data_IF_613956787905
#
_entry.id   IF_613956787905
#
_cell.length_a   1.000
_cell.length_b   1.000
_cell.length_c   1.000
_cell.angle_alpha   90.00
_cell.angle_beta   90.00
_cell.angle_gamma   90.00
#
_symmetry.space_group_name_H-M   'P 1'
#
loop_
_entity.id
_entity.type
_entity.pdbx_description
1 polymer ?
#
# COMPACT_ATOMS: atom_id res chain seq x y z
N UNK A 1 86.84 -15.18 -80.29
CA UNK A 1 86.07 -15.90 -79.40
C UNK A 1 85.73 -14.86 -77.66
N UNK A 2 85.16 -14.13 -77.92
CA UNK A 2 84.74 -13.44 -76.77
C UNK A 2 83.82 -13.85 -75.75
N UNK A 3 84.13 -13.69 -74.12
CA UNK A 3 82.67 -14.30 -73.70
C UNK A 3 81.83 -14.00 -73.26
N UNK A 4 80.69 -15.05 -73.23
CA UNK A 4 79.16 -14.61 -72.69
C UNK A 4 79.50 -13.75 -71.25
N UNK A 5 78.96 -12.87 -71.14
CA UNK A 5 77.98 -12.15 -70.24
C UNK A 5 77.14 -13.44 -69.47
N UNK A 6 76.71 -13.01 -68.41
CA UNK A 6 76.00 -13.64 -67.34
C UNK A 6 74.51 -12.75 -67.67
N UNK A 7 73.95 -13.14 -67.17
CA UNK A 7 72.09 -12.79 -67.49
C UNK A 7 71.74 -11.31 -65.89
N UNK A 8 70.93 -10.24 -66.22
CA UNK A 8 70.76 -9.37 -65.35
C UNK A 8 70.09 -10.39 -64.47
N UNK A 9 69.82 -9.99 -63.19
CA UNK A 9 69.38 -10.93 -61.83
C UNK A 9 68.03 -10.25 -62.25
N UNK A 10 66.74 -10.74 -61.45
CA UNK A 10 65.39 -10.77 -62.07
C UNK A 10 65.00 -9.40 -61.30
N UNK A 11 64.19 -8.32 -61.36
CA UNK A 11 63.77 -7.56 -60.55
C UNK A 11 63.40 -7.99 -59.15
N UNK A 12 64.15 -7.10 -58.16
CA UNK A 12 63.69 -7.50 -56.39
C UNK A 12 62.50 -6.48 -56.27
N UNK A 13 61.47 -7.50 -56.81
CA UNK A 13 60.03 -6.86 -55.98
C UNK A 13 60.24 -6.73 -54.53
N UNK A 14 60.46 -5.46 -54.23
CA UNK A 14 60.45 -4.78 -53.31
C UNK A 14 59.26 -5.22 -52.20
N UNK A 15 60.31 -6.52 -51.39
CA UNK A 15 58.88 -7.45 -50.41
C UNK A 15 58.41 -7.25 -48.95
N UNK A 16 58.21 -6.02 -49.15
CA UNK A 16 57.88 -4.46 -47.91
C UNK A 16 57.40 -3.62 -47.76
N UNK A 17 55.82 -3.74 -48.56
CA UNK A 17 54.64 -3.38 -48.56
C UNK A 17 53.46 -4.23 -48.40
N UNK A 18 53.23 -4.97 -47.71
CA UNK A 18 52.31 -5.21 -46.45
C UNK A 18 51.39 -3.84 -46.81
N UNK A 19 50.36 -3.92 -47.36
CA UNK A 19 49.90 -2.19 -48.01
C UNK A 19 49.63 -1.75 -46.38
N UNK A 20 49.69 -0.97 -46.27
CA UNK A 20 49.34 -0.12 -44.47
C UNK A 20 47.81 -0.37 -44.58
N UNK A 21 46.89 -0.60 -44.83
CA UNK A 21 45.16 -0.23 -45.31
C UNK A 21 45.34 -1.63 -44.46
N UNK A 22 46.24 -2.81 -45.01
CA UNK A 22 45.72 -4.34 -44.76
C UNK A 22 45.93 -4.46 -43.20
N UNK A 23 47.22 -3.63 -42.67
CA UNK A 23 47.35 -3.83 -41.42
C UNK A 23 46.17 -2.48 -40.18
N UNK A 24 45.93 -1.69 -40.93
CA UNK A 24 44.71 -1.18 -40.68
C UNK A 24 43.27 -1.82 -40.55
N UNK A 25 42.96 -2.22 -41.43
CA UNK A 25 41.94 -3.40 -41.63
C UNK A 25 41.82 -4.55 -40.54
N UNK A 26 43.36 -4.79 -40.50
CA UNK A 26 43.44 -6.17 -39.04
C UNK A 26 43.26 -5.43 -37.90
N UNK A 27 43.68 -4.16 -37.50
CA UNK A 27 43.15 -3.73 -36.68
C UNK A 27 42.18 -3.08 -35.87
N UNK A 28 41.31 -2.75 -37.31
CA UNK A 28 40.04 -2.47 -37.27
C UNK A 28 39.25 -3.43 -36.80
N UNK A 29 38.77 -4.94 -37.13
CA UNK A 29 38.56 -6.08 -37.31
C UNK A 29 38.78 -6.37 -35.69
N UNK A 30 39.80 -6.13 -35.13
CA UNK A 30 40.45 -6.67 -33.70
C UNK A 30 39.51 -5.71 -32.50
N UNK A 31 39.46 -4.41 -32.87
CA UNK A 31 38.73 -3.79 -32.20
C UNK A 31 37.37 -3.61 -32.39
N UNK A 32 36.57 -4.19 -33.20
CA UNK A 32 34.99 -4.55 -33.28
C UNK A 32 35.00 -6.00 -32.83
N UNK A 33 35.86 -6.63 -32.83
CA UNK A 33 35.90 -8.14 -31.64
C UNK A 33 35.94 -8.07 -30.32
N UNK A 34 36.99 -7.26 -30.10
CA UNK A 34 37.09 -6.72 -28.60
C UNK A 34 35.70 -5.81 -28.27
N UNK A 35 35.24 -4.93 -28.95
CA UNK A 35 34.23 -4.38 -28.48
C UNK A 35 32.79 -5.37 -28.32
N UNK A 36 32.84 -6.13 -29.32
CA UNK A 36 31.29 -7.14 -29.04
C UNK A 36 31.82 -8.01 -28.03
N UNK A 37 32.99 -8.17 -27.82
CA UNK A 37 33.32 -8.98 -26.36
C UNK A 37 33.23 -8.06 -25.31
N UNK A 38 33.53 -6.64 -25.39
CA UNK A 38 32.92 -5.63 -24.14
C UNK A 38 31.21 -5.56 -24.18
N UNK A 39 30.81 -5.59 -25.38
CA UNK A 39 29.51 -5.34 -25.31
C UNK A 39 28.07 -6.76 -24.73
N UNK A 40 28.94 -7.88 -25.01
CA UNK A 40 28.80 -9.19 -24.27
C UNK A 40 28.69 -9.21 -23.33
N UNK A 41 29.84 -8.70 -22.63
CA UNK A 41 30.28 -9.08 -21.34
C UNK A 41 29.32 -7.40 -20.39
N UNK A 42 29.26 -6.57 -20.85
CA UNK A 42 28.17 -5.59 -20.17
C UNK A 42 26.90 -6.39 -20.02
N UNK A 43 26.32 -6.94 -21.06
CA UNK A 43 24.73 -7.77 -21.32
C UNK A 43 24.56 -8.55 -20.28
N UNK A 44 25.89 -9.33 -20.06
CA UNK A 44 25.69 -10.41 -19.26
C UNK A 44 25.62 -10.37 -18.00
N UNK A 45 26.54 -9.16 -17.48
CA UNK A 45 26.04 -7.97 -16.12
C UNK A 45 24.99 -7.29 -16.20
N UNK A 46 24.40 -6.71 -17.41
CA UNK A 46 23.10 -6.48 -17.23
C UNK A 46 22.11 -7.43 -16.67
N UNK A 47 21.99 -8.31 -17.58
CA UNK A 47 21.46 -9.63 -16.77
C UNK A 47 21.05 -10.11 -15.91
N UNK A 48 22.41 -10.35 -15.47
CA UNK A 48 22.70 -11.04 -13.93
C UNK A 48 22.21 -9.89 -12.75
N UNK A 49 22.25 -8.42 -12.90
CA UNK A 49 21.10 -7.69 -12.28
C UNK A 49 20.34 -7.72 -12.20
N UNK A 50 19.39 -7.65 -13.20
CA UNK A 50 18.27 -7.60 -13.33
C UNK A 50 17.96 -8.98 -12.46
N UNK A 51 18.26 -10.25 -12.49
CA UNK A 51 17.61 -11.36 -12.04
C UNK A 51 18.05 -11.06 -10.46
N UNK A 52 19.41 -10.29 -10.15
CA UNK A 52 19.76 -10.20 -8.82
C UNK A 52 18.51 -9.28 -8.23
N UNK A 53 17.82 -8.22 -8.75
CA UNK A 53 17.08 -6.96 -8.22
C UNK A 53 15.77 -7.90 -8.55
N UNK A 54 15.40 -8.99 -9.06
CA UNK A 54 14.23 -9.60 -9.38
C UNK A 54 13.98 -10.78 -8.29
N UNK A 55 14.65 -11.17 -7.36
CA UNK A 55 15.07 -11.84 -6.65
C UNK A 55 15.35 -11.23 -5.31
N UNK A 56 15.60 -10.70 -5.15
CA UNK A 56 15.25 -9.50 -3.83
C UNK A 56 14.06 -8.84 -3.88
N UNK A 57 13.40 -8.46 -4.93
CA UNK A 57 12.16 -8.19 -5.06
C UNK A 57 10.93 -9.41 -4.52
N UNK A 58 11.14 -10.13 -4.95
CA UNK A 58 10.63 -11.59 -4.68
C UNK A 58 10.56 -12.24 -3.10
N UNK A 59 12.10 -11.57 -2.78
CA UNK A 59 12.09 -11.98 -1.46
C UNK A 59 11.51 -11.31 -0.48
N UNK A 60 11.35 -9.78 -0.78
CA UNK A 60 10.74 -8.53 0.07
C UNK A 60 9.17 -8.95 -0.28
N UNK A 61 8.56 -9.05 -1.29
CA UNK A 61 7.67 -9.71 -1.47
C UNK A 61 6.77 -11.00 -0.76
N UNK A 62 7.96 -11.83 -0.49
CA UNK A 62 7.66 -13.27 0.70
C UNK A 62 7.66 -12.35 1.73
N UNK A 63 8.40 -12.16 2.31
CA UNK A 63 8.56 -11.47 3.53
C UNK A 63 7.18 -10.20 4.04
N UNK A 64 6.73 -9.67 2.81
CA UNK A 64 5.70 -8.79 3.46
C UNK A 64 4.49 -10.12 3.47
N UNK A 65 4.32 -10.87 2.43
CA UNK A 65 3.41 -11.62 2.44
C UNK A 65 3.32 -12.18 3.90
N UNK A 66 4.43 -12.94 4.31
CA UNK A 66 4.27 -13.37 5.41
C UNK A 66 4.07 -12.90 6.75
N UNK A 67 4.75 -11.29 6.46
CA UNK A 67 4.25 -10.54 7.93
C UNK A 67 2.61 -10.72 7.91
N UNK A 68 1.79 -10.32 6.64
CA UNK A 68 0.67 -9.97 6.41
C UNK A 68 -0.20 -11.82 6.81
N UNK A 69 0.87 -13.06 6.62
CA UNK A 69 0.11 -13.96 7.22
C UNK A 69 0.17 -14.40 8.29
N UNK A 70 1.48 -14.18 9.05
CA UNK A 70 1.54 -14.26 10.73
C UNK A 70 0.60 -13.32 11.41
N UNK A 71 0.43 -12.05 10.82
CA UNK A 71 -0.51 -11.05 11.34
C UNK A 71 -1.88 -12.06 11.34
N UNK A 72 -2.27 -13.02 10.33
CA UNK A 72 -3.29 -13.51 10.32
C UNK A 72 -3.12 -14.48 11.02
N UNK A 73 -2.37 -15.09 11.43
CA UNK A 73 -2.17 -16.49 12.40
C UNK A 73 -2.62 -16.29 13.72
N UNK A 74 -3.25 -15.11 13.99
CA UNK A 74 -3.85 -14.58 15.60
C UNK A 74 -4.87 -14.70 15.36
N UNK A 75 -5.53 -15.84 15.51
CA UNK A 75 -7.26 -16.22 15.70
C UNK A 75 -7.49 -15.21 17.04
N UNK A 76 -7.79 -13.57 17.28
CA UNK A 76 -8.15 -13.02 18.20
C UNK A 76 -7.09 -11.92 18.82
N UNK A 77 -7.24 -10.69 17.91
CA UNK A 77 -7.62 -9.41 18.86
C UNK A 77 -7.67 -8.13 17.96
N UNK A 78 -7.41 -7.94 16.30
CA UNK A 78 -7.35 -7.08 15.71
C UNK A 78 -7.93 -6.97 14.42
N UNK A 79 -8.44 -8.01 14.19
CA UNK A 79 -9.23 -7.53 12.83
C UNK A 79 -10.75 -7.80 13.03
N UNK A 80 -10.78 -8.66 14.35
CA UNK A 80 -12.58 -8.15 15.01
C UNK A 80 -12.86 -6.62 15.41
N UNK A 81 -11.47 -6.13 15.83
CA UNK A 81 -12.09 -4.97 16.35
C UNK A 81 -11.97 -3.69 15.16
N UNK A 82 -11.43 -4.23 14.09
CA UNK A 82 -11.12 -3.12 12.91
C UNK A 82 -13.05 -3.41 11.98
N UNK A 83 -13.48 -5.01 11.72
CA UNK A 83 -14.61 -4.86 11.11
C UNK A 83 -15.83 -4.70 12.37
N UNK A 84 -15.96 -4.64 13.79
CA UNK A 84 -17.09 -4.33 14.54
C UNK A 84 -17.06 -2.75 14.42
N UNK A 85 -15.54 -2.02 14.87
CA UNK A 85 -15.52 -0.69 14.56
C UNK A 85 -16.00 0.22 13.56
N UNK A 86 -15.69 -0.80 12.16
CA UNK A 86 -16.39 -0.08 11.50
C UNK A 86 -18.41 -0.44 11.27
N UNK A 87 -18.57 -1.33 11.62
CA UNK A 87 -20.26 -2.00 12.04
C UNK A 87 -20.73 -1.22 12.34
N UNK A 88 -20.09 -0.37 13.69
CA UNK A 88 -20.42 0.50 15.07
C UNK A 88 -19.70 1.95 14.48
N UNK A 89 -19.14 2.41 13.47
CA UNK A 89 -19.11 3.44 13.11
C UNK A 89 -20.30 4.52 12.75
N UNK A 90 -20.05 5.35 13.13
CA UNK A 90 -21.17 6.95 13.06
C UNK A 90 -21.96 6.88 12.13
N UNK A 91 -21.44 6.96 10.89
CA UNK A 91 -22.05 6.34 9.18
C UNK A 91 -22.74 5.55 9.06
N UNK A 92 -22.19 4.45 9.25
CA UNK A 92 -23.08 2.99 9.42
C UNK A 92 -24.43 3.01 9.95
N UNK A 93 -24.21 3.87 11.65
CA UNK A 93 -25.45 4.21 12.20
C UNK A 93 -26.53 4.90 11.01
N UNK A 94 -26.29 6.15 11.07
CA UNK A 94 -26.98 6.97 10.61
C UNK A 94 -27.60 6.81 8.85
N UNK A 95 -26.77 5.36 8.13
CA UNK A 95 -27.33 4.89 7.07
C UNK A 95 -28.47 4.06 7.24
N UNK A 96 -29.50 3.77 8.62
CA UNK A 96 -30.64 3.24 8.86
C UNK A 96 -31.54 4.39 9.52
N UNK A 97 -31.26 6.10 9.02
CA UNK A 97 -32.13 7.21 9.00
C UNK A 97 -32.78 7.68 10.77
N UNK A 98 -32.07 7.52 11.68
CA UNK A 98 -32.99 7.47 12.98
C UNK A 98 -32.88 8.61 12.98
N UNK A 99 -34.46 9.02 13.73
CA UNK A 99 -34.87 10.28 13.54
C UNK A 99 -34.15 10.93 14.80
N UNK A 100 -34.23 12.72 14.51
CA UNK A 100 -33.13 13.44 15.29
C UNK A 100 -34.37 13.68 16.42
N UNK A 101 -34.08 14.27 17.98
CA UNK A 101 -35.03 14.70 18.84
C UNK A 101 -35.14 16.20 19.66
N UNK A 102 -35.79 16.94 19.30
CA UNK A 102 -35.26 18.83 19.84
C UNK A 102 -36.24 18.88 21.21
N UNK A 103 -36.92 17.49 21.98
CA UNK A 103 -36.83 17.73 23.32
C UNK A 103 -38.66 18.40 23.46
N UNK A 104 -39.26 18.91 21.95
CA UNK A 104 -40.39 19.12 22.04
C UNK A 104 -41.76 18.64 21.59
N UNK A 105 -41.48 17.00 21.99
CA UNK A 105 -42.67 16.00 21.97
C UNK A 105 -43.28 16.10 23.25
N UNK A 106 -44.64 15.47 23.12
CA UNK A 106 -45.22 14.73 24.59
C UNK A 106 -44.46 13.63 25.11
N UNK A 107 -44.45 13.40 26.28
CA UNK A 107 -43.80 12.02 27.16
C UNK A 107 -43.88 10.87 26.49
N UNK A 108 -45.19 10.87 25.45
CA UNK A 108 -45.48 9.52 24.81
C UNK A 108 -44.67 9.47 24.16
N UNK A 109 -43.83 10.22 22.91
CA UNK A 109 -43.28 10.65 21.79
C UNK A 109 -41.85 10.60 22.08
N UNK A 110 -41.43 11.34 23.05
CA UNK A 110 -40.42 10.52 23.80
C UNK A 110 -39.66 9.19 24.28
N UNK A 111 -40.71 8.48 24.33
CA UNK A 111 -40.33 7.10 24.57
C UNK A 111 -40.27 6.40 23.32
N UNK A 112 -41.57 6.94 22.67
CA UNK A 112 -41.35 5.95 21.42
C UNK A 112 -40.47 6.02 20.40
N UNK A 113 -39.54 7.59 20.48
CA UNK A 113 -38.16 8.14 19.85
C UNK A 113 -37.38 7.00 20.54
N UNK A 114 -37.16 6.74 21.61
CA UNK A 114 -36.33 5.89 22.32
C UNK A 114 -36.56 4.80 21.91
N UNK A 115 -37.52 4.02 21.98
CA UNK A 115 -38.00 2.63 21.64
C UNK A 115 -37.31 2.48 19.79
N UNK A 116 -38.01 3.02 19.22
CA UNK A 116 -37.18 3.00 17.84
C UNK A 116 -35.78 3.59 17.60
N UNK A 117 -34.94 3.94 18.39
CA UNK A 117 -33.42 3.90 18.79
C UNK A 117 -33.25 2.24 19.05
N UNK A 118 -33.46 1.95 20.26
CA UNK A 118 -33.68 0.67 20.87
C UNK A 118 -33.99 -0.14 19.71
N UNK A 119 -34.58 -0.19 18.72
CA UNK A 119 -34.99 -1.09 17.97
C UNK A 119 -33.68 -1.40 16.77
N UNK A 120 -33.24 -0.36 16.56
CA UNK A 120 -31.86 -0.09 15.66
C UNK A 120 -30.85 -0.91 16.28
N UNK A 121 -30.54 -0.70 17.65
CA UNK A 121 -29.64 -0.95 18.24
C UNK A 121 -29.30 -2.68 18.43
N UNK A 122 -30.89 -3.07 18.79
CA UNK A 122 -30.83 -4.72 19.03
C UNK A 122 -31.22 -5.46 17.74
N UNK A 123 -31.74 -4.45 17.18
CA UNK A 123 -31.27 -5.25 15.05
C UNK A 123 -30.03 -5.17 14.64
N UNK A 124 -29.15 -4.63 15.56
CA UNK A 124 -27.59 -4.27 14.58
C UNK A 124 -26.69 -4.92 15.81
N UNK A 125 -27.08 -5.09 17.29
CA UNK A 125 -26.54 -5.90 18.19
C UNK A 125 -25.24 -4.86 18.64
N UNK A 126 -26.11 -3.57 19.00
CA UNK A 126 -25.31 -2.85 19.54
C UNK A 126 -24.50 -2.52 20.76
N UNK A 127 -23.46 -2.29 21.09
CA UNK A 127 -22.93 -2.27 22.70
C UNK A 127 -23.06 -1.08 22.93
N UNK A 128 -23.56 -1.38 24.38
CA UNK A 128 -23.86 -0.15 25.24
C UNK A 128 -23.11 1.20 25.20
N UNK A 129 -21.51 0.81 25.15
CA UNK A 129 -20.92 2.33 25.26
C UNK A 129 -21.09 2.87 24.03
N UNK A 130 -21.37 2.65 22.81
CA UNK A 130 -21.47 2.90 21.29
C UNK A 130 -23.20 3.98 21.55
N UNK A 131 -24.06 3.14 22.24
CA UNK A 131 -25.68 3.45 22.09
C UNK A 131 -25.88 5.01 22.58
N UNK A 132 -25.16 5.33 23.55
CA UNK A 132 -25.14 6.59 24.53
C UNK A 132 -24.61 7.73 23.16
N UNK A 133 -23.06 7.18 22.78
CA UNK A 133 -22.66 8.66 21.96
C UNK A 133 -23.30 8.72 20.43
N UNK A 134 -23.70 7.42 19.90
CA UNK A 134 -25.12 7.76 18.92
C UNK A 134 -26.76 8.36 19.21
N UNK A 135 -27.01 8.47 20.35
CA UNK A 135 -28.40 8.72 20.84
C UNK A 135 -27.91 10.25 20.92
N UNK A 136 -26.87 10.34 21.79
CA UNK A 136 -26.53 12.09 22.07
C UNK A 136 -26.02 12.68 20.85
N UNK A 137 -25.76 12.10 19.94
CA UNK A 137 -25.64 12.66 18.16
C UNK A 137 -26.88 13.30 18.08
N UNK A 138 -27.76 12.17 18.34
CA UNK A 138 -29.07 12.62 17.32
C UNK A 138 -30.19 13.84 18.65
N UNK A 139 -29.78 14.02 19.71
CA UNK A 139 -30.45 15.38 20.67
C UNK A 139 -29.85 16.50 19.89
N UNK A 140 -31.21 17.09 19.39
CA UNK A 140 -31.07 18.68 19.16
C UNK A 140 -31.72 19.50 20.24
N UNK A 141 -31.54 20.90 19.42
CA UNK A 141 -32.16 21.96 20.67
C UNK A 141 -32.29 21.59 21.74
N UNK A 142 -33.78 21.25 22.88
CA UNK A 142 -33.63 21.71 23.96
C UNK A 142 -32.88 20.81 24.84
N UNK A 143 -33.45 19.25 24.34
CA UNK A 143 -33.09 17.88 24.52
C UNK A 143 -31.64 18.14 24.61
N UNK A 144 -30.62 18.06 23.76
CA UNK A 144 -29.46 18.16 23.58
C UNK A 144 -28.74 19.33 24.65
N UNK A 145 -29.71 20.70 25.41
CA UNK A 145 -28.99 21.29 26.23
C UNK A 145 -29.73 20.75 27.53
N UNK A 146 -30.70 20.12 27.77
CA UNK A 146 -31.11 19.56 28.76
C UNK A 146 -30.19 18.28 29.27
N UNK A 147 -29.39 17.36 28.15
CA UNK A 147 -28.85 16.49 28.45
C UNK A 147 -27.28 16.63 28.90
N UNK A 148 -26.62 18.07 28.45
CA UNK A 148 -25.33 18.29 28.23
C UNK A 148 -25.23 18.82 29.98
N UNK A 149 -26.46 19.59 30.51
CA UNK A 149 -26.65 20.11 31.96
C UNK A 149 -26.56 18.69 32.57
N UNK A 150 -27.39 17.60 32.32
CA UNK A 150 -28.06 16.11 33.13
C UNK A 150 -26.30 15.90 33.44
N UNK A 151 -25.32 15.44 32.44
CA UNK A 151 -23.95 15.71 32.16
C UNK A 151 -23.07 16.03 33.13
N UNK A 152 -23.17 17.52 32.74
CA UNK A 152 -22.78 18.36 34.61
C UNK A 152 -22.88 17.45 35.88
N UNK A 153 -24.36 17.54 36.28
CA UNK A 153 -24.50 16.95 37.43
C UNK A 153 -24.06 15.79 37.81
N UNK A 154 -23.68 14.53 36.52
CA UNK A 154 -23.60 13.33 36.69
C UNK A 154 -22.43 13.31 37.07
N UNK A 155 -21.26 14.02 36.15
CA UNK A 155 -19.89 14.01 36.24
C UNK A 155 -19.58 14.61 38.08
N UNK A 156 -20.55 15.75 38.51
CA UNK A 156 -19.67 16.11 39.69
C UNK A 156 -20.31 15.20 40.90
N UNK A 157 -21.28 14.26 40.77
CA UNK A 157 -21.53 13.30 41.77
C UNK A 157 -20.60 12.25 41.46
N UNK A 158 -19.81 12.30 40.20
CA UNK A 158 -19.04 10.49 40.16
C UNK A 158 -20.08 9.18 39.62
N UNK A 159 -21.48 10.08 39.44
CA UNK A 159 -22.22 8.90 38.71
C UNK A 159 -22.19 8.68 37.30
N UNK A 160 -21.69 7.23 36.90
CA UNK A 160 -22.10 6.69 35.66
C UNK A 160 -22.19 7.11 34.24
N UNK A 161 -22.24 8.00 33.77
CA UNK A 161 -22.86 8.35 32.32
C UNK A 161 -23.32 7.18 31.40
N UNK A 162 -23.78 6.73 31.53
CA UNK A 162 -24.16 5.63 30.37
C UNK A 162 -25.79 5.84 29.55
N UNK A 163 -25.86 4.69 28.60
CA UNK A 163 -27.14 4.75 28.08
C UNK A 163 -28.08 4.43 28.64
N UNK A 164 -28.30 3.60 30.25
CA UNK A 164 -29.48 3.47 30.94
C UNK A 164 -29.47 4.81 31.69
N UNK A 165 -29.05 6.33 31.72
CA UNK A 165 -29.17 7.27 32.85
C UNK A 165 -29.57 8.25 31.88
N UNK A 166 -29.39 8.22 30.24
CA UNK A 166 -30.12 8.77 28.90
C UNK A 166 -31.85 9.04 29.18
N UNK A 167 -31.89 7.62 28.86
CA UNK A 167 -33.03 6.27 29.19
C UNK A 167 -33.90 6.78 30.39
#
# INVERSE_FOLDING_TARGET
>A
MAPRLPPPPPPQTNEHDVPNNTRLLESVIERLQEQNVVLTQQNAAALQSLEAARASSEVTQRQLMEILASTRGTPGASTSNTTHQAEWSLENFLQHRPAKFDGKCLPDGADQWIRDMEQIYDAKECPNDRRLAFTEYLLTGEASHWWSTAKMILVESHSPISWKVLK
#
